data_IF_236481522538
#
_entry.id   IF_236481522538
#
_cell.length_a   1.000
_cell.length_b   1.000
_cell.length_c   1.000
_cell.angle_alpha   90.00
_cell.angle_beta   90.00
_cell.angle_gamma   90.00
#
_symmetry.space_group_name_H-M   'P 1'
#
loop_
_entity.id
_entity.type
_entity.pdbx_description
1 polymer ?
#
# COMPACT_ATOMS: atom_id res chain seq x y z
N UNK A 1 -0.34 1.54 38.41
CA UNK A 1 -0.66 1.04 36.92
C UNK A 1 -0.96 2.51 36.09
N UNK A 2 -2.69 2.78 36.44
CA UNK A 2 -2.75 4.23 35.97
C UNK A 2 -2.02 5.23 35.32
N UNK A 3 -1.25 5.80 36.47
CA UNK A 3 -0.56 7.07 36.81
C UNK A 3 0.45 6.97 35.78
N UNK A 4 1.12 5.52 35.76
CA UNK A 4 2.48 4.93 34.82
C UNK A 4 2.25 5.30 33.22
N UNK A 5 1.30 4.66 32.83
CA UNK A 5 0.27 4.03 31.61
C UNK A 5 0.60 5.53 30.76
N UNK A 6 0.17 6.56 31.34
CA UNK A 6 -0.33 7.80 31.00
C UNK A 6 0.84 8.62 31.01
N UNK A 7 1.98 8.56 31.30
CA UNK A 7 2.90 9.35 31.60
C UNK A 7 3.12 10.01 32.70
N UNK A 8 2.35 9.88 33.40
CA UNK A 8 2.19 11.34 34.11
C UNK A 8 3.38 11.00 35.39
N UNK A 9 4.79 10.06 35.49
CA UNK A 9 5.84 10.30 36.41
C UNK A 9 6.05 11.47 36.04
N UNK A 10 6.81 11.68 35.02
CA UNK A 10 7.53 13.07 34.29
C UNK A 10 6.93 14.39 34.62
N UNK A 11 5.21 14.11 34.65
CA UNK A 11 4.48 15.49 34.56
C UNK A 11 4.11 15.96 35.89
N UNK A 12 3.93 14.41 36.91
CA UNK A 12 3.26 15.23 38.39
C UNK A 12 5.00 14.35 39.31
N UNK A 13 5.84 15.61 39.52
CA UNK A 13 6.91 15.06 40.24
C UNK A 13 6.28 14.30 41.27
N UNK A 14 6.03 15.22 42.19
CA UNK A 14 5.35 14.97 44.01
C UNK A 14 4.85 13.66 44.05
N UNK A 15 3.44 13.42 43.02
CA UNK A 15 3.06 12.25 43.39
C UNK A 15 3.57 11.07 42.96
N UNK A 16 4.87 11.24 41.96
CA UNK A 16 5.52 10.13 41.51
C UNK A 16 6.75 9.77 42.80
N UNK A 17 7.53 10.91 43.71
CA UNK A 17 8.04 10.78 44.78
C UNK A 17 7.17 10.02 45.80
N UNK A 18 5.93 10.22 45.94
CA UNK A 18 4.77 9.44 47.01
C UNK A 18 5.06 8.02 46.14
N UNK A 19 4.83 7.58 45.09
CA UNK A 19 4.49 6.21 44.76
C UNK A 19 5.43 5.33 44.92
N UNK A 20 6.83 5.91 44.14
CA UNK A 20 7.93 5.68 44.40
C UNK A 20 8.67 5.00 45.64
N UNK A 21 8.49 6.02 46.88
CA UNK A 21 8.56 5.42 48.09
C UNK A 21 8.11 4.40 48.55
N UNK A 22 6.50 4.28 48.21
CA UNK A 22 5.63 3.35 48.53
C UNK A 22 6.11 2.34 47.50
N UNK A 23 6.41 2.28 46.86
CA UNK A 23 7.46 0.77 45.99
C UNK A 23 8.39 0.64 46.84
N UNK A 24 9.58 1.10 47.08
CA UNK A 24 10.95 0.63 47.79
C UNK A 24 10.17 0.40 48.92
N UNK A 25 9.57 0.95 49.86
CA UNK A 25 9.20 0.04 50.86
C UNK A 25 8.67 -1.61 51.16
N UNK A 26 7.90 -1.60 50.03
CA UNK A 26 7.46 -3.13 49.32
C UNK A 26 8.61 -4.01 48.94
N UNK A 27 9.83 -3.20 48.77
CA UNK A 27 10.95 -4.17 48.24
C UNK A 27 10.97 -4.40 46.81
N UNK A 28 10.37 -3.69 46.25
CA UNK A 28 10.20 -3.18 44.74
C UNK A 28 11.59 -2.88 44.15
N UNK A 29 12.41 -3.52 43.14
CA UNK A 29 13.72 -3.39 42.67
C UNK A 29 13.38 -1.77 42.35
N UNK A 30 14.74 -1.23 42.43
CA UNK A 30 15.09 0.08 41.96
C UNK A 30 15.20 0.67 40.39
N UNK A 31 15.45 -0.38 39.47
CA UNK A 31 15.41 -0.80 38.11
C UNK A 31 14.03 -0.53 37.83
N UNK A 32 12.95 -1.81 38.43
CA UNK A 32 11.38 -1.22 37.94
C UNK A 32 11.00 -0.28 38.32
N UNK A 33 11.22 0.58 39.25
CA UNK A 33 10.78 1.98 39.77
C UNK A 33 11.26 2.93 38.54
N UNK A 34 12.34 2.87 38.42
CA UNK A 34 13.40 3.70 36.84
C UNK A 34 12.38 3.28 35.95
N UNK A 35 12.33 2.08 35.47
CA UNK A 35 11.66 1.55 34.13
C UNK A 35 10.01 2.58 34.27
N UNK A 36 9.18 2.29 35.26
CA UNK A 36 7.91 3.37 35.19
C UNK A 36 8.32 4.31 35.51
N UNK A 37 9.38 4.81 35.63
CA UNK A 37 9.45 6.63 35.51
C UNK A 37 9.32 6.90 34.30
N UNK A 38 9.75 5.71 33.17
CA UNK A 38 10.50 6.43 31.40
C UNK A 38 8.97 6.02 30.88
N UNK A 39 8.16 5.40 31.44
CA UNK A 39 7.12 4.99 30.51
C UNK A 39 6.19 6.49 30.32
N UNK A 40 5.76 6.85 29.03
CA UNK A 40 5.58 8.10 28.43
C UNK A 40 3.93 7.34 28.17
N UNK A 41 3.90 6.21 27.41
CA UNK A 41 2.59 5.62 27.29
C UNK A 41 2.74 4.21 27.15
N UNK A 42 1.35 3.41 27.82
CA UNK A 42 1.99 2.02 27.80
C UNK A 42 0.47 1.71 27.36
N UNK A 43 0.49 0.87 26.24
CA UNK A 43 -1.17 -0.11 25.76
C UNK A 43 -1.81 -0.81 26.43
N UNK A 44 -2.66 -1.46 27.36
CA UNK A 44 -3.39 -1.87 28.16
C UNK A 44 -3.53 -3.55 27.15
N UNK A 45 -3.61 -4.52 28.08
CA UNK A 45 -3.16 -6.02 27.62
C UNK A 45 -4.22 -6.35 26.29
N UNK A 46 -5.15 -6.10 26.29
CA UNK A 46 -6.43 -6.04 25.97
C UNK A 46 -6.39 -5.42 24.01
N UNK A 47 -5.92 -4.82 24.32
CA UNK A 47 -5.05 -3.70 22.86
C UNK A 47 -4.03 -4.74 22.32
N UNK A 48 -2.95 -5.11 22.98
CA UNK A 48 -1.95 -5.47 22.41
C UNK A 48 -2.13 -7.21 22.34
N UNK A 49 -2.82 -7.73 22.10
CA UNK A 49 -4.04 -9.10 22.19
C UNK A 49 -4.34 -8.90 21.03
N UNK A 50 -5.29 -8.03 20.82
CA UNK A 50 -6.59 -7.58 19.37
C UNK A 50 -5.73 -7.31 18.30
N UNK A 51 -4.95 -6.50 18.40
CA UNK A 51 -3.60 -6.33 17.66
C UNK A 51 -2.82 -7.92 17.08
N UNK A 52 -1.92 -8.61 18.18
CA UNK A 52 -1.40 -9.43 18.11
C UNK A 52 -2.36 -10.70 17.06
N UNK A 53 -3.03 -10.61 17.32
CA UNK A 53 -4.25 -11.70 16.93
C UNK A 53 -4.28 -11.35 15.48
N UNK A 54 -4.59 -9.96 15.01
CA UNK A 54 -4.82 -9.25 13.41
C UNK A 54 -3.81 -9.85 13.02
N UNK A 55 -2.38 -9.78 13.60
CA UNK A 55 -1.33 -9.45 13.19
C UNK A 55 -1.00 -11.09 12.48
N UNK A 56 -1.13 -12.24 13.46
CA UNK A 56 -0.94 -13.11 13.33
C UNK A 56 -2.33 -14.16 12.18
N UNK A 57 -3.19 -13.46 12.04
CA UNK A 57 -4.08 -13.68 10.97
C UNK A 57 -3.33 -13.14 9.73
N UNK A 58 -2.97 -12.31 9.39
CA UNK A 58 -2.37 -11.66 8.72
C UNK A 58 -1.46 -12.14 8.11
N UNK A 59 -0.11 -12.68 8.88
CA UNK A 59 0.83 -13.24 8.62
C UNK A 59 0.80 -15.01 8.02
N UNK A 60 -0.41 -15.34 8.67
CA UNK A 60 -1.09 -16.91 8.00
C UNK A 60 -0.57 -16.78 6.90
N UNK A 61 -1.47 -15.47 5.75
CA UNK A 61 -1.91 -15.20 4.53
C UNK A 61 -0.63 -14.82 3.79
N UNK A 62 0.63 -14.40 4.61
CA UNK A 62 1.50 -13.81 4.25
C UNK A 62 3.08 -15.41 3.53
N UNK A 63 2.88 -16.10 4.74
CA UNK A 63 3.74 -17.19 4.60
C UNK A 63 2.76 -18.24 3.64
N UNK A 64 1.41 -18.42 3.84
CA UNK A 64 1.02 -19.63 3.13
C UNK A 64 0.03 -19.38 2.37
N UNK A 65 -0.59 -18.42 1.93
CA UNK A 65 -0.85 -17.88 0.69
C UNK A 65 -0.50 -16.22 -0.37
N UNK A 66 0.66 -16.17 -0.66
CA UNK A 66 1.63 -15.32 -0.61
C UNK A 66 0.41 -13.99 -1.53
N UNK A 67 0.18 -14.70 -3.04
CA UNK A 67 -0.19 -14.05 -3.79
C UNK A 67 -1.92 -13.30 -2.91
N UNK A 68 -2.61 -14.06 -2.54
CA UNK A 68 -3.76 -13.25 -1.84
C UNK A 68 -3.20 -12.13 -1.00
N UNK A 69 -2.23 -12.03 0.06
CA UNK A 69 -1.54 -11.34 0.35
C UNK A 69 -1.15 -9.93 0.11
N UNK A 70 -0.44 -10.56 -0.72
CA UNK A 70 -0.07 -9.32 -1.74
C UNK A 70 -0.85 -8.39 -2.76
N UNK A 71 -1.58 -9.30 -3.06
CA UNK A 71 -2.87 -8.72 -3.98
C UNK A 71 -3.51 -7.66 -2.77
N UNK A 72 -4.11 -8.61 -2.01
CA UNK A 72 -4.80 -7.53 -0.61
C UNK A 72 -3.71 -6.36 -0.01
N UNK A 73 -2.90 -6.28 0.29
CA UNK A 73 -1.68 -5.43 0.52
C UNK A 73 -1.95 -4.19 -0.15
N UNK A 74 -1.37 -4.29 -1.21
CA UNK A 74 -1.03 -3.80 -2.64
C UNK A 74 -2.55 -2.90 -3.05
N UNK A 75 -3.55 -3.40 -3.40
CA UNK A 75 -4.96 -3.28 -3.24
C UNK A 75 -5.27 -1.95 -2.21
N UNK A 76 -5.25 -2.23 -0.73
CA UNK A 76 -5.11 -1.15 0.48
C UNK A 76 -4.05 -0.14 -0.06
N UNK A 77 -3.00 -0.31 -0.89
CA UNK A 77 -2.55 0.99 -0.95
C UNK A 77 -2.28 1.31 -2.85
N UNK A 78 -3.20 0.92 -3.24
CA UNK A 78 -3.55 1.79 -4.91
C UNK A 78 -3.16 2.58 -5.19
N UNK A 79 -3.91 3.80 -4.66
CA UNK A 79 -4.01 5.13 -4.61
C UNK A 79 -2.03 5.61 -4.27
N UNK A 80 -1.78 5.28 -3.77
CA UNK A 80 -0.43 5.69 -3.41
C UNK A 80 0.13 4.81 -4.41
N UNK A 81 0.18 3.71 -5.03
CA UNK A 81 1.11 2.95 -6.11
C UNK A 81 1.50 3.23 -7.33
N UNK A 82 2.74 3.05 -7.54
CA UNK A 82 2.90 4.40 -9.14
C UNK A 82 3.29 2.73 -9.91
N UNK A 83 3.33 2.54 -10.84
CA UNK A 83 3.37 1.07 -12.12
C UNK A 83 4.89 1.91 -12.98
N UNK A 84 5.02 3.41 -13.13
CA UNK A 84 6.61 3.50 -13.09
C UNK A 84 7.86 3.17 -12.57
N UNK A 85 7.78 2.85 -10.85
CA UNK A 85 8.58 2.89 -10.25
C UNK A 85 7.86 1.19 -9.18
N UNK A 86 7.08 1.18 -9.35
CA UNK A 86 6.89 -0.08 -8.14
C UNK A 86 6.17 -1.17 -9.23
N UNK A 87 6.50 -1.39 -10.82
CA UNK A 87 5.97 -2.51 -11.52
C UNK A 87 6.90 -3.85 -11.30
N UNK A 88 8.56 -3.14 -10.67
CA UNK A 88 8.94 -4.56 -10.23
C UNK A 88 10.65 -3.97 -9.67
N UNK A 89 10.82 -4.88 -8.92
CA UNK A 89 11.84 -5.11 -7.76
C UNK A 89 13.17 -4.22 -8.00
N UNK A 90 13.92 -4.03 -9.40
CA UNK A 90 14.96 -3.05 -9.62
C UNK A 90 14.60 -1.59 -9.73
N UNK A 91 13.25 -1.17 -10.03
CA UNK A 91 13.40 -0.13 -9.84
C UNK A 91 12.64 0.41 -8.64
N UNK A 92 11.96 -0.45 -7.90
CA UNK A 92 11.50 -0.09 -6.45
C UNK A 92 12.85 -0.32 -5.61
N UNK A 93 13.89 -1.20 -5.63
CA UNK A 93 15.28 -0.68 -5.14
C UNK A 93 16.07 0.36 -5.26
N UNK A 94 16.00 1.05 -6.76
CA UNK A 94 16.88 2.39 -7.25
C UNK A 94 15.97 3.34 -6.19
N UNK A 95 14.67 3.69 -5.99
CA UNK A 95 13.36 4.31 -5.51
C UNK A 95 13.84 4.20 -4.02
N UNK A 96 14.04 3.34 -2.99
CA UNK A 96 14.49 2.75 -1.95
C UNK A 96 15.81 3.34 -1.80
N UNK A 97 17.08 3.62 -2.60
CA UNK A 97 18.25 4.32 -2.29
C UNK A 97 18.20 5.94 -2.38
N UNK A 98 16.83 6.19 -3.41
CA UNK A 98 16.98 7.57 -3.15
C UNK A 98 16.62 8.08 -2.15
N UNK A 99 15.25 7.22 -1.20
CA UNK A 99 14.30 8.01 -0.17
C UNK A 99 15.11 7.75 0.69
N UNK A 100 16.42 6.77 0.88
CA UNK A 100 17.24 6.33 2.18
C UNK A 100 18.01 7.67 2.36
N UNK A 101 18.70 8.31 0.94
CA UNK A 101 19.42 9.28 1.80
C UNK A 101 18.72 10.82 1.77
N UNK A 102 17.34 10.63 2.10
CA UNK A 102 16.77 11.69 2.66
C UNK A 102 16.70 11.54 4.81
N UNK A 103 17.08 13.09 4.96
CA UNK A 103 16.62 12.65 6.49
C UNK A 103 15.85 12.38 7.09
N UNK A 104 14.79 13.58 6.46
CA UNK A 104 13.39 12.85 6.79
C UNK A 104 12.26 12.74 5.73
N UNK A 105 11.39 11.84 5.65
CA UNK A 105 10.30 11.27 4.99
C UNK A 105 9.07 11.73 5.41
N UNK A 106 8.58 12.33 4.54
CA UNK A 106 6.93 12.99 4.27
C UNK A 106 6.09 11.52 4.45
N UNK A 107 4.41 11.29 5.24
CA UNK A 107 3.81 10.50 5.20
C UNK A 107 3.47 10.36 3.86
N UNK A 108 3.66 10.65 2.46
CA UNK A 108 3.55 10.33 1.49
C UNK A 108 4.46 9.53 1.07
N UNK A 109 5.56 9.95 1.16
CA UNK A 109 6.60 9.31 0.78
C UNK A 109 7.27 7.68 1.81
N UNK A 110 7.08 7.88 2.79
CA UNK A 110 6.72 6.91 3.69
C UNK A 110 5.58 5.61 3.50
N UNK A 111 4.42 6.05 2.89
CA UNK A 111 4.31 5.25 1.95
C UNK A 111 4.54 4.45 0.76
N UNK A 112 4.95 5.26 0.27
CA UNK A 112 5.63 4.84 -1.19
C UNK A 112 7.05 3.92 -1.06
N UNK A 113 7.56 4.00 0.47
CA UNK A 113 9.13 3.18 0.95
C UNK A 113 8.14 1.96 1.25
N UNK A 114 7.27 2.08 1.83
CA UNK A 114 6.40 0.94 2.03
C UNK A 114 6.11 -0.06 0.97
N UNK A 115 5.46 0.80 -0.07
CA UNK A 115 4.93 -0.06 -1.02
C UNK A 115 6.06 -0.99 -1.68
N UNK A 116 7.27 0.29 -2.21
CA UNK A 116 8.99 -0.22 -2.43
C UNK A 116 9.17 -1.91 -1.75
N UNK A 117 9.26 -1.33 -0.57
CA UNK A 117 9.74 -2.83 0.27
C UNK A 117 8.99 -4.58 -0.07
N UNK A 118 7.56 -3.54 0.04
CA UNK A 118 6.88 -5.13 -0.33
C UNK A 118 6.61 -5.58 -1.63
N UNK A 119 6.80 -4.76 -2.95
CA UNK A 119 7.04 -5.20 -4.13
C UNK A 119 8.59 -6.47 -4.46
N UNK A 120 9.26 -5.07 -3.53
CA UNK A 120 11.16 -5.94 -3.87
C UNK A 120 11.08 -7.28 -3.27
N UNK A 121 10.26 -7.29 -2.03
CA UNK A 121 10.43 -8.89 -1.25
C UNK A 121 9.43 -9.81 -2.13
N UNK A 122 8.06 -9.17 -2.40
CA UNK A 122 7.30 -9.98 -3.22
C UNK A 122 8.26 -10.88 -4.95
N UNK A 123 8.71 -9.90 -5.49
CA UNK A 123 10.17 -10.50 -6.50
C UNK A 123 10.96 -11.17 -5.52
N UNK A 124 11.21 -11.23 -4.81
CA UNK A 124 12.47 -11.81 -4.21
C UNK A 124 11.85 -13.46 -3.64
N UNK A 125 10.56 -13.51 -3.81
CA UNK A 125 9.75 -14.53 -3.29
C UNK A 125 8.98 -15.24 -5.19
N UNK A 126 9.73 -14.87 -5.74
CA UNK A 126 9.54 -15.36 -7.27
C UNK A 126 8.05 -14.80 -7.43
N UNK A 127 7.38 -14.04 -6.86
CA UNK A 127 5.81 -13.77 -7.60
C UNK A 127 6.23 -11.93 -8.53
N UNK A 128 5.37 -12.32 -9.43
CA UNK A 128 5.23 -11.33 -10.37
C UNK A 128 4.05 -10.43 -10.69
N UNK A 129 3.99 -9.17 -10.76
CA UNK A 129 3.40 -8.24 -11.07
C UNK A 129 3.02 -8.43 -12.93
N UNK A 130 1.95 -8.71 -13.44
CA UNK A 130 1.69 -8.29 -14.56
C UNK A 130 1.56 -6.95 -14.84
N UNK A 131 1.43 -6.59 -15.71
CA UNK A 131 1.58 -4.93 -16.38
C UNK A 131 -0.53 -4.84 -16.37
N UNK A 132 -0.18 -3.23 -16.28
CA UNK A 132 -2.25 -3.05 -16.72
C UNK A 132 -2.55 -3.34 -18.47
N UNK A 133 -3.64 -4.16 -18.17
CA UNK A 133 -4.45 -4.40 -19.62
C UNK A 133 -5.59 -3.47 -19.40
N UNK A 134 -6.08 -2.97 -20.51
CA UNK A 134 -7.42 -2.33 -20.43
C UNK A 134 -8.94 -3.18 -20.40
N UNK A 135 -8.57 -4.36 -20.84
CA UNK A 135 -9.52 -5.35 -20.46
C UNK A 135 -9.82 -5.83 -19.10
N UNK A 136 -8.39 -6.60 -18.51
CA UNK A 136 -7.70 -7.82 -17.54
C UNK A 136 -7.73 -7.13 -16.44
N UNK A 137 -7.14 -5.94 -16.16
CA UNK A 137 -6.94 -5.09 -14.81
C UNK A 137 -8.47 -4.07 -14.26
N UNK A 138 -8.86 -4.70 -12.60
CA UNK A 138 -9.64 -3.89 -12.39
C UNK A 138 -9.28 -2.66 -11.97
N UNK A 139 -10.14 -1.30 -11.71
CA UNK A 139 -10.05 -0.12 -11.71
C UNK A 139 -9.12 0.12 -10.59
N UNK A 140 -9.24 -0.52 -9.37
CA UNK A 140 -8.57 0.15 -8.31
C UNK A 140 -8.01 -1.46 -7.38
N UNK A 141 -8.41 -2.70 -7.76
CA UNK A 141 -7.44 -3.73 -7.08
C UNK A 141 -6.88 -4.66 -7.94
N UNK A 142 -5.77 -4.72 -6.98
CA UNK A 142 -4.81 -6.19 -7.86
C UNK A 142 -5.70 -7.66 -7.69
N UNK A 143 -5.25 -8.06 -8.57
CA UNK A 143 -6.39 -9.39 -9.32
C UNK A 143 -5.25 -10.45 -9.51
N UNK A 144 -5.70 -11.55 -9.04
CA UNK A 144 -5.01 -12.64 -9.25
C UNK A 144 -5.12 -13.51 -10.25
N UNK A 145 -4.54 -13.59 -11.15
CA UNK A 145 -4.53 -14.42 -12.50
C UNK A 145 -2.94 -15.52 -12.91
N UNK A 146 -3.25 -16.71 -12.92
CA UNK A 146 -2.30 -17.48 -13.61
C UNK A 146 -0.74 -17.04 -12.83
N UNK A 147 -2.00 -17.39 -11.23
CA UNK A 147 -0.36 -17.37 -10.80
C UNK A 147 0.78 -15.94 -10.47
N UNK A 148 0.10 -14.95 -10.73
CA UNK A 148 0.50 -13.56 -10.76
C UNK A 148 -0.67 -12.51 -10.11
N UNK A 149 0.25 -11.39 -10.04
CA UNK A 149 -0.89 -10.20 -9.49
C UNK A 149 -0.75 -9.13 -10.94
N UNK A 150 -2.40 -8.80 -11.47
CA UNK A 150 -2.61 -8.00 -12.08
C UNK A 150 -2.43 -6.64 -11.73
N UNK A 151 -1.78 -5.47 -11.78
CA UNK A 151 -1.42 -4.18 -11.57
C UNK A 151 -3.28 -3.66 -12.13
N UNK A 152 -3.88 -2.75 -11.01
CA UNK A 152 -5.28 -1.89 -11.67
C UNK A 152 -5.01 -0.57 -12.38
N UNK A 153 -6.10 -0.59 -13.21
CA UNK A 153 -6.01 0.86 -13.79
C UNK A 153 -5.39 1.82 -13.26
N UNK A 154 -5.57 2.08 -11.82
CA UNK A 154 -5.17 2.71 -11.07
C UNK A 154 -3.69 3.62 -10.64
N UNK A 155 -2.98 2.26 -11.03
CA UNK A 155 -1.70 2.01 -11.08
C UNK A 155 -0.63 3.23 -11.86
N UNK A 156 -1.82 3.72 -13.22
CA UNK A 156 -1.42 4.14 -13.68
C UNK A 156 -1.33 5.93 -13.79
N UNK A 157 0.17 6.37 -13.69
CA UNK A 157 0.07 7.79 -13.16
C UNK A 157 -0.43 8.71 -13.82
N UNK A 158 -1.66 9.98 -13.35
CA UNK A 158 -2.07 10.99 -14.52
C UNK A 158 -4.01 10.17 -14.65
N UNK A 159 -4.36 8.58 -14.03
CA UNK A 159 -5.75 8.49 -14.94
C UNK A 159 -6.14 8.20 -13.65
N UNK A 160 -7.30 9.59 -14.01
CA UNK A 160 -8.41 10.44 -12.63
C UNK A 160 -9.10 8.99 -12.45
N UNK A 161 -9.70 8.59 -11.69
CA UNK A 161 -10.90 7.97 -11.22
C UNK A 161 -12.37 7.72 -11.89
N UNK A 162 -12.83 8.70 -12.27
CA UNK A 162 -13.63 9.36 -13.29
C UNK A 162 -13.79 8.40 -14.50
N UNK A 163 -12.04 8.44 -15.12
CA UNK A 163 -11.74 7.87 -16.15
C UNK A 163 -11.60 6.74 -15.89
N UNK A 164 -10.88 5.88 -15.23
CA UNK A 164 -11.22 4.48 -14.98
C UNK A 164 -12.31 4.15 -14.57
N UNK A 165 -13.40 4.75 -13.98
CA UNK A 165 -14.90 4.14 -13.88
C UNK A 165 -15.48 4.24 -15.11
N UNK A 166 -15.02 5.05 -15.87
CA UNK A 166 -15.90 5.15 -17.54
C UNK A 166 -15.35 3.75 -18.38
N UNK A 167 -13.71 3.71 -17.81
CA UNK A 167 -12.97 2.75 -19.14
C UNK A 167 -13.68 1.24 -18.30
N UNK A 168 -13.87 1.01 -17.15
CA UNK A 168 -14.79 -0.34 -16.32
C UNK A 168 -16.02 -0.55 -17.22
N UNK A 169 -17.01 0.64 -17.24
CA UNK A 169 -17.97 0.48 -17.39
C UNK A 169 -18.47 0.20 -18.85
N UNK A 170 -17.33 1.24 -19.88
CA UNK A 170 -17.41 1.08 -21.47
C UNK A 170 -17.35 -0.22 -21.91
N UNK A 171 -16.41 -0.83 -21.03
CA UNK A 171 -15.80 -1.72 -21.72
C UNK A 171 -16.66 -3.14 -21.33
N UNK A 172 -17.46 -3.10 -20.36
CA UNK A 172 -19.10 -4.29 -20.56
C UNK A 172 -19.69 -4.25 -21.25
N UNK A 173 -20.20 -2.80 -21.90
CA UNK A 173 -21.23 -2.51 -22.88
C UNK A 173 -20.43 -2.76 -24.40
N UNK A 174 -19.17 -3.19 -24.54
CA UNK A 174 -18.47 -3.70 -25.72
C UNK A 174 -17.12 -3.01 -25.70
N UNK A 175 -16.44 -4.24 -25.96
CA UNK A 175 -14.77 -4.36 -26.41
C UNK A 175 -14.82 -2.79 -27.48
N UNK A 176 -13.88 -1.93 -27.02
CA UNK A 176 -13.17 -1.16 -27.46
C UNK A 176 -12.71 -1.30 -29.39
N UNK A 177 -12.88 -0.70 -30.44
CA UNK A 177 -12.63 -1.18 -31.58
C UNK A 177 -11.60 -0.17 -32.15
N UNK A 178 -10.84 0.88 -31.30
CA UNK A 178 -9.66 1.86 -31.75
C UNK A 178 -9.27 2.57 -30.40
N UNK A 179 -8.27 2.99 -30.48
CA UNK A 179 -7.58 4.18 -29.85
C UNK A 179 -8.61 5.47 -29.92
N UNK A 180 -9.16 5.57 -30.85
CA UNK A 180 -10.50 6.62 -31.00
C UNK A 180 -11.62 6.56 -30.25
N UNK A 181 -11.89 4.85 -30.64
CA UNK A 181 -13.16 4.73 -29.43
C UNK A 181 -12.81 4.87 -28.14
N UNK A 182 -11.68 4.57 -27.66
CA UNK A 182 -11.40 4.51 -26.23
C UNK A 182 -11.65 5.48 -25.92
N UNK A 183 -10.56 6.97 -26.62
CA UNK A 183 -10.46 8.11 -26.38
C UNK A 183 -12.20 8.92 -26.19
N UNK A 184 -12.74 8.74 -26.92
CA UNK A 184 -14.95 8.81 -27.56
C UNK A 184 -15.25 8.76 -26.40
N UNK A 185 -15.28 7.52 -25.90
CA UNK A 185 -16.02 7.08 -24.46
C UNK A 185 -15.73 7.40 -23.22
N UNK A 186 -14.64 7.71 -22.89
CA UNK A 186 -13.81 7.28 -21.92
C UNK A 186 -13.38 8.84 -21.49
N UNK A 187 -13.35 9.66 -22.50
CA UNK A 187 -12.53 10.95 -22.51
C UNK A 187 -11.35 11.02 -21.84
N UNK A 188 -10.60 9.90 -22.25
CA UNK A 188 -9.27 9.73 -21.60
C UNK A 188 -8.20 11.02 -22.61
N UNK A 189 -7.31 11.52 -21.82
CA UNK A 189 -6.35 12.61 -22.55
C UNK A 189 -5.65 11.78 -23.45
N UNK A 190 -4.92 12.31 -24.21
CA UNK A 190 -3.56 11.95 -25.12
C UNK A 190 -2.58 11.21 -24.37
N UNK A 191 -2.00 12.17 -23.48
CA UNK A 191 -0.70 12.04 -22.76
C UNK A 191 -0.81 10.54 -22.06
N UNK A 192 -2.43 9.80 -21.79
CA UNK A 192 -2.38 8.76 -20.56
C UNK A 192 -2.78 7.26 -21.44
N UNK A 193 -3.10 8.06 -23.09
CA UNK A 193 -3.28 7.08 -24.05
C UNK A 193 -2.02 6.78 -24.46
N UNK A 194 -0.71 7.57 -24.54
CA UNK A 194 0.32 7.13 -24.99
C UNK A 194 1.60 6.80 -24.23
N UNK A 195 1.21 6.58 -22.70
CA UNK A 195 1.22 6.19 -21.50
C UNK A 195 0.68 4.51 -22.02
N UNK A 196 -0.18 4.67 -21.79
CA UNK A 196 -1.41 3.04 -22.63
C UNK A 196 -0.33 2.20 -23.32
N UNK A 197 0.11 3.18 -24.43
CA UNK A 197 0.63 2.41 -25.89
C UNK A 197 2.05 1.94 -25.10
N UNK A 198 2.73 2.76 -24.36
CA UNK A 198 4.08 2.92 -24.25
C UNK A 198 4.09 0.81 -22.88
N UNK A 199 3.19 0.92 -22.45
CA UNK A 199 3.11 0.13 -21.28
C UNK A 199 2.48 -1.27 -21.73
N UNK A 200 1.94 -1.31 -23.42
CA UNK A 200 1.77 -2.61 -24.46
C UNK A 200 -0.25 -2.43 -24.07
N UNK A 201 -0.70 -1.49 -23.01
CA UNK A 201 -1.81 -2.13 -21.99
C UNK A 201 -3.18 -1.79 -23.48
N UNK A 202 -2.80 -1.61 -24.54
CA UNK A 202 -3.66 -1.30 -25.41
C UNK A 202 -3.26 -1.86 -26.82
N UNK A 203 -2.13 -2.70 -26.69
CA UNK A 203 -1.39 -3.17 -27.76
C UNK A 203 -2.21 -4.06 -28.98
N UNK A 204 -3.47 -4.72 -28.47
CA UNK A 204 -4.62 -5.01 -29.30
C UNK A 204 -5.57 -3.85 -30.25
N UNK A 205 -5.07 -2.73 -29.60
CA UNK A 205 -6.38 -1.94 -30.54
C UNK A 205 -5.32 -1.16 -31.71
N UNK A 206 -6.14 -1.03 -32.90
CA UNK A 206 -5.67 -0.37 -34.04
C UNK A 206 -5.74 1.38 -33.69
N UNK A 207 -5.04 2.33 -34.54
CA UNK A 207 -4.95 3.96 -33.66
C UNK A 207 -6.25 3.97 -34.45
N UNK A 208 -7.27 4.00 -35.33
CA UNK A 208 -8.16 4.18 -35.68
C UNK A 208 -9.47 3.19 -36.22
N UNK A 209 -10.41 3.58 -36.11
CA UNK A 209 -11.61 2.97 -36.77
C UNK A 209 -12.14 2.62 -38.25
N UNK A 210 -11.44 1.36 -38.69
CA UNK A 210 -10.94 1.65 -40.49
C UNK A 210 -13.04 1.60 -40.83
N UNK A 211 -14.20 1.26 -40.17
CA UNK A 211 -14.98 1.15 -40.51
C UNK A 211 -15.97 1.83 -39.66
N UNK A 212 -16.64 2.71 -39.52
CA UNK A 212 -17.62 3.12 -38.91
C UNK A 212 -19.46 2.41 -39.48
N UNK A 213 -20.00 1.58 -38.60
CA UNK A 213 -21.14 1.22 -38.59
C UNK A 213 -22.45 2.05 -37.56
N UNK A 214 -23.53 2.84 -38.33
CA UNK A 214 -24.39 3.78 -37.68
C UNK A 214 -25.07 3.11 -36.90
#
# INVERSE_FOLDING_TARGET
MEFVRKGKPKKEPENWEKYSAMMKEKNVPDWYIESCRRIEYMFPKGHAVAYVMMAMRIAYFKVHQPLAFYAAFLSRKADDFDMEVMSRGILAKQKLEELSKKPKLDPKKKNEQAICEIVVEMEARGLELLPVDIYLSDGKKFTIEYNKIRIPLIGINGLGGAVIDAIVKEREEGKFISVEDLKRRTKIQQPVVDKLKNIGAISSLSETNQISLF
#
